data_IF_051065541436
#
_entry.id   IF_051065541436
#
_cell.length_a   1.000
_cell.length_b   1.000
_cell.length_c   1.000
_cell.angle_alpha   90.00
_cell.angle_beta   90.00
_cell.angle_gamma   90.00
#
_symmetry.space_group_name_H-M   'P 1'
#
loop_
_entity.id
_entity.type
_entity.pdbx_description
1 polymer ?
#
# COMPACT_ATOMS: atom_id res chain seq x y z
N UNK A 1 -7.63 4.66 -10.88
CA UNK A 1 -8.02 5.74 -9.87
C UNK A 1 -9.10 5.04 -8.54
N UNK A 2 -9.20 5.21 -7.34
CA UNK A 2 -9.39 3.93 -6.74
C UNK A 2 -9.97 5.33 -5.84
N UNK A 3 -11.60 5.29 -5.44
CA UNK A 3 -12.44 5.82 -4.41
C UNK A 3 -12.78 5.38 -3.32
N UNK A 4 -12.64 5.64 -2.05
CA UNK A 4 -12.35 5.19 -0.88
C UNK A 4 -13.00 6.38 0.16
N UNK A 5 -14.21 5.42 0.64
CA UNK A 5 -15.11 6.67 1.20
C UNK A 5 -15.00 8.30 0.86
N UNK A 6 -15.20 8.43 -0.54
CA UNK A 6 -15.42 9.93 -0.99
C UNK A 6 -14.00 10.34 -1.07
N UNK A 7 -13.00 9.62 -0.94
CA UNK A 7 -11.11 10.42 -1.50
C UNK A 7 -10.92 9.56 -2.34
N UNK A 8 -10.07 10.21 -3.17
CA UNK A 8 -9.26 9.39 -4.39
C UNK A 8 -8.39 9.22 -4.25
N UNK A 9 -7.89 7.77 -4.43
CA UNK A 9 -6.54 7.39 -3.91
C UNK A 9 -5.62 7.11 -5.26
N UNK A 10 -4.71 7.32 -5.68
CA UNK A 10 -3.97 6.82 -6.76
C UNK A 10 -3.00 5.73 -6.52
N UNK A 11 -2.66 4.52 -7.59
CA UNK A 11 -1.85 3.57 -7.34
C UNK A 11 -0.35 3.87 -8.35
N UNK A 12 0.76 3.91 -8.07
CA UNK A 12 1.61 3.44 -8.87
C UNK A 12 2.34 2.60 -8.92
N UNK A 13 3.01 1.72 -10.06
CA UNK A 13 3.96 1.20 -9.98
C UNK A 13 5.18 1.39 -10.15
N UNK A 14 6.34 1.51 -9.28
CA UNK A 14 7.32 2.00 -9.53
C UNK A 14 8.66 0.92 -9.23
N UNK A 15 9.78 1.41 -9.77
CA UNK A 15 10.57 0.25 -9.60
C UNK A 15 11.05 0.06 -8.16
N UNK A 16 11.51 -1.16 -8.12
CA UNK A 16 11.95 -1.98 -6.60
C UNK A 16 12.78 -0.61 -5.88
N UNK A 17 13.83 0.16 -6.32
CA UNK A 17 14.83 1.41 -5.78
C UNK A 17 14.01 2.50 -5.29
N UNK A 18 12.57 2.79 -6.05
CA UNK A 18 11.84 3.78 -5.47
C UNK A 18 12.12 3.85 -4.40
N UNK A 19 12.23 5.74 -3.95
CA UNK A 19 12.40 5.99 -2.79
C UNK A 19 11.23 5.79 -1.72
N UNK A 20 9.89 5.64 -2.06
CA UNK A 20 9.07 5.17 -1.35
C UNK A 20 8.61 4.24 -1.11
N UNK A 21 9.23 2.94 -1.63
CA UNK A 21 9.63 1.89 -1.03
C UNK A 21 10.40 1.49 0.16
N UNK A 22 11.64 2.13 0.57
CA UNK A 22 12.09 2.40 1.01
C UNK A 22 11.86 1.88 2.44
N UNK A 23 11.96 1.45 3.53
CA UNK A 23 11.97 1.76 4.86
C UNK A 23 12.83 2.26 5.74
N UNK A 24 12.78 2.24 6.96
CA UNK A 24 13.56 2.98 7.93
C UNK A 24 14.43 1.94 8.36
N UNK A 25 14.27 0.91 8.27
CA UNK A 25 15.51 -0.53 8.15
C UNK A 25 16.32 -0.62 7.23
N UNK A 26 16.38 0.13 6.26
CA UNK A 26 16.71 -0.43 5.07
C UNK A 26 16.45 -1.10 4.48
N UNK A 27 15.56 -1.91 4.32
CA UNK A 27 14.62 -2.72 3.30
C UNK A 27 13.89 -1.82 2.91
N UNK A 28 13.54 -2.95 1.07
CA UNK A 28 12.72 -2.11 0.82
C UNK A 28 11.22 -3.03 0.57
N UNK A 29 10.62 -2.32 0.67
CA UNK A 29 8.93 -2.97 1.21
C UNK A 29 8.20 -3.09 -0.28
N UNK A 30 7.82 -4.14 -0.54
CA UNK A 30 6.96 -4.29 -1.53
C UNK A 30 5.94 -3.31 -2.04
N UNK A 31 5.33 -3.13 -1.01
CA UNK A 31 4.25 -1.48 -1.44
C UNK A 31 4.22 -0.80 -0.30
N UNK A 32 3.60 0.73 -0.60
CA UNK A 32 3.37 2.04 0.51
C UNK A 32 2.37 1.98 0.22
N UNK A 33 1.73 3.10 1.37
CA UNK A 33 0.69 4.16 1.00
C UNK A 33 0.56 5.13 2.31
N UNK A 34 0.61 6.50 1.09
CA UNK A 34 1.11 7.26 2.10
C UNK A 34 -0.85 8.43 1.83
N UNK A 35 -1.33 8.20 3.09
CA UNK A 35 -3.00 8.79 3.64
C UNK A 35 -2.70 10.22 3.75
N UNK A 36 -1.25 11.05 3.62
CA UNK A 36 -1.44 12.57 2.96
C UNK A 36 -1.27 12.77 1.87
N UNK A 37 -0.67 11.76 0.82
CA UNK A 37 -0.55 12.42 -0.66
C UNK A 37 -2.02 11.64 -1.12
N UNK A 38 -2.28 10.25 -0.30
CA UNK A 38 -3.70 9.46 -1.13
C UNK A 38 -3.18 9.13 -2.17
N UNK A 39 -1.68 8.24 -2.03
CA UNK A 39 -1.28 7.58 -3.17
C UNK A 39 -0.67 6.10 -2.55
N UNK A 40 -0.81 5.42 -3.22
CA UNK A 40 -0.13 4.20 -2.72
C UNK A 40 0.90 3.60 -4.22
N UNK A 41 2.38 3.13 -3.95
CA UNK A 41 3.59 2.75 -4.20
C UNK A 41 3.71 0.82 -4.02
N UNK A 42 3.32 0.56 -5.44
CA UNK A 42 3.53 -0.67 -5.33
C UNK A 42 5.06 -1.22 -6.39
N UNK A 43 5.88 -2.12 -5.70
CA UNK A 43 6.91 -2.06 -6.82
C UNK A 43 6.55 -3.23 -8.21
N UNK A 44 6.61 -2.78 -9.11
CA UNK A 44 6.30 -3.20 -10.43
C UNK A 44 6.59 -4.33 -10.86
N UNK A 45 7.84 -5.20 -10.78
CA UNK A 45 8.28 -5.69 -11.00
C UNK A 45 8.58 -7.21 -10.19
N UNK A 46 7.03 -7.16 -9.03
CA UNK A 46 7.08 -8.60 -8.90
C UNK A 46 5.78 -9.55 -9.48
N UNK A 47 6.11 -10.41 -9.47
CA UNK A 47 4.77 -11.05 -10.35
C UNK A 47 3.59 -10.89 -10.30
N UNK A 48 2.57 -11.03 -11.27
CA UNK A 48 0.99 -10.73 -10.61
C UNK A 48 0.45 -10.74 -9.32
N UNK A 49 0.64 -12.71 -9.47
CA UNK A 49 -0.04 -13.13 -8.54
C UNK A 49 0.60 -12.20 -7.15
N UNK A 50 1.36 -11.93 -6.86
CA UNK A 50 2.05 -11.14 -5.77
C UNK A 50 1.59 -9.80 -6.11
N UNK A 51 1.60 -9.12 -6.72
CA UNK A 51 1.09 -7.67 -7.55
C UNK A 51 -0.43 -7.58 -6.74
N UNK A 52 -1.00 -8.17 -7.01
CA UNK A 52 -2.49 -8.18 -6.41
C UNK A 52 -2.82 -8.36 -4.71
N UNK A 53 -1.55 -9.01 -4.37
CA UNK A 53 -1.69 -9.25 -2.76
C UNK A 53 -1.54 -7.93 -1.89
N UNK A 54 0.30 -7.85 -3.02
CA UNK A 54 0.39 -6.16 -2.30
C UNK A 54 -0.98 -5.18 -2.29
N UNK A 55 -1.75 -4.93 -3.45
CA UNK A 55 -2.21 -4.23 -3.96
C UNK A 55 -3.62 -4.30 -2.67
N UNK A 56 -3.89 -5.46 -1.93
CA UNK A 56 -4.87 -5.71 -1.46
C UNK A 56 -4.85 -5.11 0.29
N UNK A 57 -3.08 -5.83 0.27
CA UNK A 57 -2.79 -4.90 1.66
C UNK A 57 -2.71 -3.79 1.81
N UNK A 58 -1.97 -2.86 0.73
CA UNK A 58 -2.51 -1.69 0.57
C UNK A 58 -3.63 -0.90 0.17
N UNK A 59 -4.23 -1.33 -0.02
CA UNK A 59 -6.06 -0.87 -0.21
C UNK A 59 -6.58 -0.95 1.11
N UNK A 60 -6.02 -2.47 1.70
CA UNK A 60 -6.78 -2.11 3.34
C UNK A 60 -6.26 -1.17 4.06
N UNK A 61 -4.78 -0.73 4.05
CA UNK A 61 -4.00 0.33 4.67
C UNK A 61 -5.10 1.78 4.32
N UNK A 62 -5.36 1.94 2.92
CA UNK A 62 -6.11 3.41 2.54
C UNK A 62 -7.09 3.37 3.28
N UNK A 63 -8.35 1.63 3.36
CA UNK A 63 -9.50 2.32 3.71
C UNK A 63 -9.48 2.43 5.04
N UNK A 64 -8.46 1.99 6.18
CA UNK A 64 -8.16 1.97 7.29
C UNK A 64 -7.88 3.82 7.93
N UNK A 65 -7.48 4.07 6.89
CA UNK A 65 -7.10 5.94 6.96
C UNK A 65 -8.14 6.77 6.29
N UNK A 66 -8.81 5.93 5.21
CA UNK A 66 -10.08 6.54 4.86
C UNK A 66 -11.18 6.88 5.94
N UNK A 67 -11.55 5.45 6.24
CA UNK A 67 -12.53 5.11 7.29
C UNK A 67 -12.17 5.62 8.95
N UNK A 68 -11.07 5.81 9.28
CA UNK A 68 -10.15 6.10 10.58
C UNK A 68 -10.67 4.90 11.45
N UNK A 69 -9.83 3.83 10.96
CA UNK A 69 -10.16 2.86 11.70
C UNK A 69 -8.62 2.00 11.47
N UNK A 70 -8.22 1.70 13.21
CA UNK A 70 -7.32 1.04 13.09
C UNK A 70 -7.30 -0.71 13.27
N UNK A 71 -6.52 -1.43 12.90
CA UNK A 71 -6.15 -2.91 12.25
C UNK A 71 -5.01 -3.17 13.31
N UNK A 72 -5.21 -4.34 14.05
CA UNK A 72 -4.04 -4.55 15.14
C UNK A 72 -2.83 -5.24 14.18
N UNK A 73 -2.07 -5.14 14.57
CA UNK A 73 -0.63 -5.92 14.01
C UNK A 73 -1.02 -7.35 13.09
N UNK A 74 -1.54 -8.07 13.97
CA UNK A 74 -1.65 -9.54 13.88
C UNK A 74 -3.02 -9.55 12.49
N UNK A 75 -4.08 -8.26 12.42
CA UNK A 75 -5.30 -8.49 11.34
C UNK A 75 -4.48 -8.10 10.13
N UNK A 76 -3.47 -7.11 10.28
CA UNK A 76 -2.85 -6.60 9.37
C UNK A 76 -1.78 -7.77 7.75
N UNK A 77 -1.17 -8.38 9.12
CA UNK A 77 -0.36 -9.93 8.60
C UNK A 77 -1.55 -10.57 8.01
N UNK A 78 -2.63 -11.21 8.50
CA UNK A 78 -3.56 -11.89 7.76
C UNK A 78 -4.07 -11.15 6.17
N UNK A 79 -4.11 -10.18 6.37
CA UNK A 79 -4.33 -9.29 5.01
C UNK A 79 -2.91 -9.99 4.01
N UNK A 80 -1.61 -9.80 4.22
CA UNK A 80 -0.47 -9.86 3.83
C UNK A 80 0.00 -11.20 3.25
#
# INVERSE_FOLDING_TARGET
>A
MININGEEWKVFLVAPSHPALRRSDGYASLGCCDDILKVIFINGEIDDFYLKKVLCHELTHAAMFSYNVDLTYEQEYIYY
#
